data_IF_250004749040
#
_entry.id   IF_250004749040
#
_cell.length_a   1.000
_cell.length_b   1.000
_cell.length_c   1.000
_cell.angle_alpha   90.00
_cell.angle_beta   90.00
_cell.angle_gamma   90.00
#
_symmetry.space_group_name_H-M   'P 1'
#
loop_
_entity.id
_entity.type
_entity.pdbx_description
1 polymer ?
#
# COMPACT_ATOMS: atom_id res chain seq x y z
N UNK A 1 -7.89 23.38 -20.77
CA UNK A 1 -9.23 23.41 -22.11
C UNK A 1 -8.81 22.45 -23.10
N UNK A 2 -7.53 22.37 -23.85
CA UNK A 2 -7.12 21.61 -24.92
C UNK A 2 -6.88 20.08 -24.01
N UNK A 3 -6.94 19.86 -22.94
CA UNK A 3 -7.23 18.41 -22.39
C UNK A 3 -8.40 18.31 -21.97
N UNK A 4 -9.35 18.72 -22.19
CA UNK A 4 -10.65 18.09 -21.69
C UNK A 4 -11.28 17.88 -22.78
N UNK A 5 -10.99 18.38 -24.04
CA UNK A 5 -11.16 18.34 -25.25
C UNK A 5 -10.58 16.83 -25.74
N UNK A 6 -9.42 16.56 -25.51
CA UNK A 6 -8.82 15.61 -25.73
C UNK A 6 -9.61 14.22 -25.30
N UNK A 7 -10.17 14.62 -24.07
CA UNK A 7 -10.46 13.26 -23.34
C UNK A 7 -12.47 13.18 -23.83
N UNK A 8 -12.40 14.19 -24.34
CA UNK A 8 -13.95 14.20 -24.83
C UNK A 8 -14.88 14.83 -24.43
N UNK A 9 -14.84 15.43 -23.46
CA UNK A 9 -15.81 15.95 -22.78
C UNK A 9 -16.91 16.91 -23.25
N UNK A 10 -17.96 16.84 -22.71
CA UNK A 10 -19.00 17.78 -24.16
C UNK A 10 -18.49 19.61 -24.06
N UNK A 11 -18.90 20.42 -24.80
CA UNK A 11 -18.22 21.28 -25.05
C UNK A 11 -19.20 22.81 -23.63
N UNK A 12 -20.73 21.99 -23.21
CA UNK A 12 -21.32 22.65 -22.19
C UNK A 12 -20.38 22.44 -21.00
N UNK A 13 -19.94 21.52 -20.69
CA UNK A 13 -18.97 21.28 -19.18
C UNK A 13 -17.69 22.26 -19.23
N UNK A 14 -16.70 21.97 -20.68
CA UNK A 14 -15.64 22.79 -20.98
C UNK A 14 -15.77 24.20 -20.65
N UNK A 15 -16.93 24.88 -20.98
CA UNK A 15 -17.01 26.08 -21.09
C UNK A 15 -17.21 26.27 -19.71
N UNK A 16 -18.08 25.42 -18.14
CA UNK A 16 -18.27 25.97 -17.13
C UNK A 16 -16.91 25.69 -16.73
N UNK A 17 -15.78 25.02 -17.03
CA UNK A 17 -14.63 24.75 -16.40
C UNK A 17 -13.69 25.94 -16.96
N UNK A 18 -13.77 26.54 -17.77
CA UNK A 18 -13.28 27.39 -18.64
C UNK A 18 -13.81 28.60 -17.60
N UNK A 19 -14.67 28.70 -17.19
CA UNK A 19 -15.43 30.18 -16.04
C UNK A 19 -15.27 29.63 -14.98
N UNK A 20 -15.43 28.87 -14.42
CA UNK A 20 -14.25 28.45 -12.90
C UNK A 20 -12.71 28.71 -12.64
N UNK A 21 -11.63 28.55 -14.13
CA UNK A 21 -10.65 28.78 -14.00
C UNK A 21 -9.92 30.23 -14.32
N UNK A 22 -11.56 31.20 -15.16
CA UNK A 22 -10.95 32.47 -15.60
C UNK A 22 -11.47 33.08 -14.98
N UNK A 23 -12.45 33.04 -14.27
CA UNK A 23 -12.94 34.29 -13.12
C UNK A 23 -12.35 34.68 -12.17
N UNK A 24 -11.73 33.48 -11.05
CA UNK A 24 -11.18 33.98 -9.57
C UNK A 24 -10.56 35.19 -9.95
N UNK A 25 -10.47 36.30 -8.65
CA UNK A 25 -9.68 37.49 -8.80
C UNK A 25 -9.21 36.83 -6.97
N UNK A 26 -7.74 37.00 -7.17
CA UNK A 26 -6.97 36.91 -5.73
C UNK A 26 -6.74 38.57 -5.36
N UNK A 27 -7.01 38.69 -4.10
CA UNK A 27 -6.45 39.95 -3.28
C UNK A 27 -5.23 39.59 -2.00
N UNK A 28 -4.44 40.19 -1.73
CA UNK A 28 -3.74 39.96 -0.62
C UNK A 28 -4.51 40.68 0.69
N UNK A 29 -4.43 39.78 1.25
CA UNK A 29 -4.66 39.97 2.99
C UNK A 29 -3.06 40.69 3.39
N UNK A 30 -2.57 41.74 3.85
CA UNK A 30 -2.09 42.41 4.43
C UNK A 30 -2.21 43.15 5.89
N UNK A 31 -1.71 43.08 6.66
CA UNK A 31 -1.97 43.50 8.30
C UNK A 31 -3.71 43.75 9.02
N UNK A 32 -4.05 42.37 7.96
CA UNK A 32 -5.74 42.76 8.97
C UNK A 32 -6.74 43.42 7.33
N UNK A 33 -6.10 44.03 6.41
CA UNK A 33 -6.61 44.79 5.56
C UNK A 33 -6.65 43.96 4.15
N UNK A 34 -7.39 44.26 3.25
CA UNK A 34 -7.65 43.55 1.73
C UNK A 34 -6.97 44.84 0.83
N UNK A 35 -5.81 43.97 -0.03
CA UNK A 35 -5.64 45.07 -0.88
C UNK A 35 -5.30 44.37 -2.28
N UNK A 36 -6.28 45.59 -3.42
CA UNK A 36 -5.62 45.30 -4.34
C UNK A 36 -6.65 43.85 -5.18
N UNK A 37 -6.90 44.15 -6.38
CA UNK A 37 -7.15 42.61 -7.30
C UNK A 37 -6.49 42.70 -7.96
N UNK A 38 -6.44 41.45 -8.47
CA UNK A 38 -5.37 41.13 -9.52
C UNK A 38 -5.80 39.73 -10.36
N UNK A 39 -6.56 39.37 -11.62
CA UNK A 39 -6.47 37.86 -11.97
C UNK A 39 -6.15 37.26 -11.87
N UNK A 40 -6.72 35.65 -11.34
CA UNK A 40 -5.70 34.65 -11.82
C UNK A 40 -4.90 34.25 -13.35
N UNK A 41 -3.78 34.32 -13.76
CA UNK A 41 -3.69 34.23 -14.50
C UNK A 41 -3.04 32.57 -15.36
N UNK A 42 -2.21 31.64 -14.27
CA UNK A 42 -1.85 30.66 -14.31
C UNK A 42 -2.33 29.79 -13.00
N UNK A 43 -2.39 28.86 -13.04
CA UNK A 43 -2.68 27.44 -11.67
C UNK A 43 -4.27 27.16 -11.19
N UNK A 44 -4.76 26.54 -10.53
CA UNK A 44 -5.75 26.30 -10.64
C UNK A 44 -5.60 26.68 -9.09
N UNK A 45 -7.33 26.90 -8.69
CA UNK A 45 -7.69 27.24 -7.16
C UNK A 45 -6.98 26.15 -6.25
N UNK A 46 -6.18 26.47 -4.90
CA UNK A 46 -6.09 25.48 -4.25
C UNK A 46 -6.87 25.73 -3.07
N UNK A 47 -7.68 24.62 -2.82
CA UNK A 47 -8.82 24.48 -1.76
C UNK A 47 -10.03 24.53 -2.77
N UNK A 48 -9.85 24.69 -3.99
CA UNK A 48 -11.76 24.18 -4.57
C UNK A 48 -11.39 22.38 -5.09
N UNK A 49 -12.79 21.92 -4.38
CA UNK A 49 -12.83 20.54 -4.96
C UNK A 49 -12.57 20.22 -6.47
N UNK A 50 -12.56 20.68 -6.99
CA UNK A 50 -12.75 20.39 -8.72
C UNK A 50 -11.02 20.33 -9.55
N UNK A 51 -10.18 21.31 -8.82
CA UNK A 51 -8.59 21.35 -9.04
C UNK A 51 -7.48 20.32 -9.21
N UNK A 52 -8.07 19.27 -7.67
CA UNK A 52 -7.12 18.09 -7.77
C UNK A 52 -7.60 17.06 -9.18
N UNK A 53 -8.77 17.00 -9.66
CA UNK A 53 -9.32 16.09 -10.55
C UNK A 53 -8.68 16.66 -11.98
N UNK A 54 -8.98 17.88 -12.03
CA UNK A 54 -8.31 18.37 -13.44
C UNK A 54 -7.02 18.55 -13.77
N UNK A 55 -5.91 18.29 -12.01
CA UNK A 55 -4.49 18.03 -11.76
C UNK A 55 -4.53 17.05 -12.48
N UNK A 56 -5.32 15.52 -12.35
CA UNK A 56 -4.83 14.08 -12.55
C UNK A 56 -5.23 14.29 -13.75
N UNK A 57 -5.98 14.56 -14.85
CA UNK A 57 -6.34 14.73 -15.94
C UNK A 57 -4.76 15.34 -16.64
N UNK A 58 -4.47 16.56 -16.57
CA UNK A 58 -2.99 16.59 -16.58
C UNK A 58 -2.14 16.01 -17.00
N UNK A 59 -2.05 15.25 -15.30
CA UNK A 59 -0.81 14.60 -15.54
C UNK A 59 -0.89 13.13 -16.47
N UNK A 60 -2.26 12.61 -16.83
CA UNK A 60 -2.64 11.86 -17.48
C UNK A 60 -2.00 11.90 -19.01
N UNK A 61 -2.01 13.43 -19.51
CA UNK A 61 -1.26 13.96 -20.73
C UNK A 61 -0.05 13.21 -20.85
N UNK A 62 1.03 13.39 -19.32
CA UNK A 62 2.48 13.42 -19.34
C UNK A 62 2.58 11.57 -19.48
N UNK A 63 1.36 11.19 -19.12
CA UNK A 63 1.92 9.54 -18.70
C UNK A 63 1.67 9.19 -20.75
N UNK A 64 0.70 9.28 -21.05
CA UNK A 64 0.49 9.51 -22.67
C UNK A 64 1.34 9.87 -23.56
N UNK A 65 2.01 10.91 -23.11
CA UNK A 65 3.45 11.43 -23.98
C UNK A 65 4.46 10.44 -23.47
N UNK A 66 4.83 9.77 -22.77
CA UNK A 66 5.96 8.96 -22.40
C UNK A 66 5.26 7.44 -22.51
N UNK A 67 4.15 7.14 -22.47
CA UNK A 67 3.58 6.19 -23.03
C UNK A 67 3.72 6.08 -25.18
N UNK A 68 3.53 6.34 -25.21
CA UNK A 68 3.76 7.09 -26.69
C UNK A 68 4.89 6.65 -27.78
N UNK A 69 6.14 7.87 -26.47
CA UNK A 69 7.47 7.50 -26.77
C UNK A 69 8.40 6.36 -26.61
N UNK A 70 7.65 5.78 -25.52
CA UNK A 70 7.89 4.16 -25.38
C UNK A 70 7.58 3.09 -26.45
N UNK A 71 6.45 3.85 -27.03
CA UNK A 71 5.87 2.01 -27.59
C UNK A 71 6.55 2.79 -29.30
N UNK A 72 7.01 4.16 -29.95
CA UNK A 72 7.64 4.90 -30.66
C UNK A 72 9.14 4.00 -30.77
N UNK A 73 9.82 4.24 -29.90
CA UNK A 73 11.00 3.90 -29.43
C UNK A 73 10.85 1.94 -29.30
N UNK A 74 11.88 1.35 -29.85
CA UNK A 74 11.63 0.25 -30.13
C UNK A 74 12.73 -0.32 -29.59
N UNK A 75 13.68 0.59 -28.43
CA UNK A 75 14.89 0.54 -27.60
C UNK A 75 14.53 0.56 -26.32
N UNK A 76 13.41 1.49 -25.75
CA UNK A 76 13.20 1.83 -24.22
C UNK A 76 13.26 0.04 -23.58
N UNK A 77 14.32 0.58 -22.86
CA UNK A 77 14.81 -0.98 -21.78
C UNK A 77 13.77 -0.42 -20.47
N UNK A 78 12.77 -1.56 -19.99
CA UNK A 78 11.64 -1.52 -18.49
C UNK A 78 12.89 -1.75 -17.44
N UNK A 79 12.43 -1.43 -16.41
CA UNK A 79 13.45 -1.72 -15.04
C UNK A 79 12.88 -3.18 -15.07
N UNK A 80 13.80 -4.03 -14.52
CA UNK A 80 13.78 -5.47 -14.56
C UNK A 80 12.60 -5.89 -14.04
N UNK A 81 12.07 -5.57 -12.74
CA UNK A 81 11.03 -6.06 -11.80
C UNK A 81 10.06 -4.87 -12.54
N UNK A 82 9.56 -4.80 -13.66
CA UNK A 82 8.56 -3.96 -14.17
C UNK A 82 8.38 -4.06 -15.38
N UNK A 83 8.82 -4.90 -16.50
CA UNK A 83 8.67 -5.56 -17.49
C UNK A 83 7.70 -5.98 -18.44
N UNK A 84 7.36 -7.07 -17.56
CA UNK A 84 6.09 -7.64 -17.80
C UNK A 84 4.58 -7.15 -17.35
N UNK A 85 4.50 -6.10 -16.92
CA UNK A 85 3.68 -5.40 -16.21
C UNK A 85 3.16 -3.87 -17.43
N UNK A 86 4.94 -3.52 -17.96
CA UNK A 86 4.69 -2.15 -18.88
C UNK A 86 4.67 -0.76 -17.69
N UNK A 87 5.30 -1.28 -16.76
CA UNK A 87 5.18 -0.53 -15.65
C UNK A 87 6.53 0.48 -15.44
N UNK A 88 6.47 1.66 -15.95
CA UNK A 88 7.58 2.97 -15.90
C UNK A 88 7.09 4.09 -14.93
N UNK A 89 6.29 4.40 -14.61
CA UNK A 89 5.58 5.80 -14.29
C UNK A 89 4.60 5.30 -13.00
N UNK A 90 4.85 5.87 -11.84
CA UNK A 90 3.91 6.05 -10.78
C UNK A 90 3.43 7.33 -10.17
N UNK A 91 2.56 7.57 -10.05
CA UNK A 91 2.27 9.23 -10.04
C UNK A 91 1.12 9.37 -8.83
N UNK A 92 1.43 10.33 -8.07
CA UNK A 92 0.71 10.92 -6.54
C UNK A 92 0.57 12.17 -6.94
N UNK A 93 -0.73 12.72 -7.37
CA UNK A 93 -0.46 14.56 -7.54
C UNK A 93 0.92 14.77 -8.52
N UNK A 94 1.70 15.55 -7.58
CA UNK A 94 2.55 16.26 -8.27
C UNK A 94 4.45 15.34 -8.02
N UNK A 95 4.22 14.43 -7.26
CA UNK A 95 5.47 13.32 -6.78
C UNK A 95 5.37 12.11 -8.03
N UNK A 96 6.11 12.10 -8.70
CA UNK A 96 6.56 11.14 -10.13
C UNK A 96 7.67 10.35 -9.47
N UNK A 97 7.62 9.05 -9.44
CA UNK A 97 8.30 7.88 -9.38
C UNK A 97 8.51 7.26 -11.13
N UNK A 98 9.35 7.31 -12.28
CA UNK A 98 10.11 7.14 -13.04
C UNK A 98 10.69 5.65 -13.15
N UNK A 99 10.53 4.48 -13.40
CA UNK A 99 11.34 3.40 -13.67
C UNK A 99 12.02 3.11 -15.19
N UNK A 100 13.02 2.55 -15.18
CA UNK A 100 13.63 2.01 -16.58
C UNK A 100 15.00 1.31 -15.82
N UNK A 101 15.03 0.71 -16.94
CA UNK A 101 16.56 0.15 -16.81
C UNK A 101 17.85 1.09 -16.76
N UNK A 102 18.86 1.48 -16.30
CA UNK A 102 20.47 2.30 -16.29
C UNK A 102 20.43 2.43 -17.62
N UNK A 103 20.08 3.14 -18.83
CA UNK A 103 20.41 3.19 -19.61
C UNK A 103 20.14 4.63 -20.54
N UNK A 104 21.24 5.15 -21.15
CA UNK A 104 20.97 7.08 -21.28
C UNK A 104 20.05 6.67 -22.51
N UNK A 105 19.45 5.89 -23.07
CA UNK A 105 18.53 5.73 -24.06
C UNK A 105 17.49 5.51 -23.68
N UNK A 106 17.41 4.93 -22.51
CA UNK A 106 16.14 5.24 -21.82
C UNK A 106 15.37 6.51 -21.02
N UNK A 107 16.49 6.80 -20.47
CA UNK A 107 16.72 7.90 -19.55
C UNK A 107 16.55 9.49 -20.14
N UNK A 108 17.19 9.33 -22.11
CA UNK A 108 16.65 10.35 -22.85
C UNK A 108 15.77 10.95 -23.44
N UNK A 109 14.92 9.79 -23.26
CA UNK A 109 13.10 9.38 -23.18
C UNK A 109 12.44 9.88 -22.37
N UNK A 110 12.36 9.79 -21.21
CA UNK A 110 11.92 11.14 -19.92
C UNK A 110 12.26 11.51 -20.44
N UNK A 111 13.86 12.27 -20.23
CA UNK A 111 14.16 13.77 -20.29
C UNK A 111 13.25 14.61 -21.43
N UNK A 112 13.12 14.00 -22.54
CA UNK A 112 12.22 14.43 -23.61
C UNK A 112 10.69 14.21 -23.47
N UNK A 113 10.34 13.36 -23.12
CA UNK A 113 8.92 13.50 -22.33
C UNK A 113 8.19 14.47 -21.71
N UNK A 114 9.12 14.87 -20.77
CA UNK A 114 8.93 15.80 -19.38
C UNK A 114 9.72 17.10 -20.44
N UNK A 115 9.91 17.44 -21.23
CA UNK A 115 10.58 18.60 -22.06
C UNK A 115 9.59 19.34 -22.87
N UNK A 116 8.81 18.05 -23.47
CA UNK A 116 7.40 17.87 -23.93
C UNK A 116 6.42 18.38 -23.35
N UNK A 117 5.91 17.59 -22.37
CA UNK A 117 4.94 18.49 -21.44
C UNK A 117 4.99 19.69 -21.07
N UNK A 118 6.66 19.95 -20.52
CA UNK A 118 6.15 21.21 -19.81
C UNK A 118 6.56 22.25 -21.36
N UNK A 119 6.65 21.86 -21.97
CA UNK A 119 6.49 23.63 -22.91
C UNK A 119 4.70 23.53 -23.94
N UNK A 120 4.06 22.06 -23.44
CA UNK A 120 2.77 22.02 -23.69
C UNK A 120 1.85 22.39 -22.36
N UNK A 121 1.93 22.27 -21.11
CA UNK A 121 1.71 22.23 -20.08
C UNK A 121 2.00 23.78 -19.05
N UNK A 122 3.22 23.84 -19.63
CA UNK A 122 3.87 24.78 -18.90
C UNK A 122 4.35 24.30 -17.10
N UNK A 123 3.73 23.30 -16.71
CA UNK A 123 4.51 22.71 -15.51
C UNK A 123 6.46 21.86 -15.74
N UNK A 124 6.90 22.85 -15.24
CA UNK A 124 8.20 22.04 -14.90
C UNK A 124 8.55 21.74 -13.94
N UNK A 125 9.72 20.20 -14.35
CA UNK A 125 10.23 19.96 -12.78
C UNK A 125 11.00 20.64 -12.49
N UNK A 126 10.64 20.23 -10.77
CA UNK A 126 11.82 21.13 -10.33
C UNK A 126 13.77 20.29 -9.90
N UNK A 127 14.51 20.91 -10.07
CA UNK A 127 15.82 20.07 -10.40
C UNK A 127 16.87 19.63 -8.71
N UNK A 128 16.00 20.52 -8.35
CA UNK A 128 16.36 20.73 -6.90
C UNK A 128 15.51 19.86 -5.71
N UNK A 129 14.30 19.42 -6.52
CA UNK A 129 13.51 18.00 -5.85
C UNK A 129 13.49 16.93 -6.30
N UNK A 130 14.17 17.10 -7.54
CA UNK A 130 13.84 15.51 -8.83
C UNK A 130 15.55 14.99 -8.13
N UNK A 131 15.23 13.87 -7.95
CA UNK A 131 16.66 13.05 -8.05
C UNK A 131 16.85 11.67 -8.67
N UNK A 132 17.84 11.29 -8.94
CA UNK A 132 17.86 10.09 -10.42
C UNK A 132 18.72 9.03 -8.79
N UNK A 133 18.28 8.11 -8.54
CA UNK A 133 18.31 7.08 -7.66
C UNK A 133 19.33 5.51 -8.70
N UNK A 134 20.53 5.61 -8.39
CA UNK A 134 20.84 4.51 -9.33
C UNK A 134 21.13 3.11 -8.31
N UNK A 135 20.60 1.90 -9.06
CA UNK A 135 21.17 0.68 -8.76
C UNK A 135 22.68 0.61 -8.80
N UNK A 136 23.26 -0.21 -7.88
CA UNK A 136 24.69 -0.22 -7.92
C UNK A 136 25.14 -0.79 -8.95
N UNK A 137 24.81 -2.19 -10.31
CA UNK A 137 25.14 -2.29 -11.17
C UNK A 137 25.22 -1.36 -12.69
N UNK A 138 24.66 0.15 -11.72
CA UNK A 138 24.60 1.59 -12.77
C UNK A 138 26.16 1.97 -12.82
N UNK A 139 26.26 1.42 -11.92
CA UNK A 139 27.89 2.62 -11.99
C UNK A 139 29.05 2.95 -12.73
N UNK A 140 28.79 1.84 -13.75
CA UNK A 140 29.44 2.28 -15.42
C UNK A 140 28.74 3.25 -16.06
N UNK A 141 27.84 3.53 -15.60
CA UNK A 141 27.15 4.81 -16.66
C UNK A 141 26.42 6.06 -16.11
N UNK A 142 26.80 6.34 -14.83
CA UNK A 142 26.28 7.17 -13.43
C UNK A 142 26.45 8.61 -14.25
N UNK A 143 27.54 9.03 -14.81
CA UNK A 143 27.83 10.06 -15.26
C UNK A 143 26.84 10.70 -16.20
N UNK A 144 26.86 10.00 -17.11
CA UNK A 144 26.09 10.15 -18.52
C UNK A 144 24.82 10.33 -18.54
N UNK A 145 24.57 9.47 -17.18
CA UNK A 145 22.82 9.14 -16.69
C UNK A 145 22.50 10.99 -16.04
N UNK A 146 23.34 11.11 -15.05
CA UNK A 146 23.26 12.30 -14.29
C UNK A 146 23.15 13.81 -15.20
N UNK A 147 24.04 13.74 -16.34
CA UNK A 147 24.30 14.65 -17.29
C UNK A 147 23.03 14.48 -18.17
N UNK A 148 22.56 13.60 -18.74
CA UNK A 148 21.49 13.47 -19.39
C UNK A 148 20.26 14.07 -18.97
N UNK A 149 19.85 13.61 -17.60
CA UNK A 149 18.26 13.86 -16.80
C UNK A 149 18.89 15.27 -16.37
N UNK A 150 20.23 16.03 -15.63
CA UNK A 150 20.65 16.94 -15.33
C UNK A 150 20.09 17.27 -13.81
N UNK A 151 19.77 15.78 -13.15
CA UNK A 151 18.87 16.04 -11.48
C UNK A 151 20.19 15.69 -10.75
N UNK A 152 20.21 15.91 -9.46
CA UNK A 152 21.09 15.30 -8.32
C UNK A 152 21.11 14.01 -8.41
N UNK A 153 21.79 13.34 -7.55
CA UNK A 153 22.08 11.79 -7.14
C UNK A 153 21.45 11.42 -6.01
N UNK A 154 20.31 10.79 -6.04
CA UNK A 154 19.65 10.32 -4.77
C UNK A 154 20.14 9.25 -4.01
N UNK A 155 20.33 9.45 -2.76
CA UNK A 155 20.82 8.13 -2.25
C UNK A 155 19.09 7.63 -1.08
N UNK A 156 19.01 6.23 -1.34
CA UNK A 156 18.00 5.61 0.02
C UNK A 156 19.08 5.32 1.10
N UNK A 157 18.46 5.72 2.35
CA UNK A 157 16.85 6.08 2.68
C UNK A 157 16.34 7.58 2.18
N UNK A 158 15.52 7.67 0.96
CA UNK A 158 15.13 9.20 1.19
C UNK A 158 13.23 9.35 1.77
N UNK A 159 12.40 10.43 1.77
CA UNK A 159 11.44 10.47 1.76
C UNK A 159 10.51 10.45 0.89
N UNK A 160 9.49 10.01 0.73
CA UNK A 160 8.55 9.80 -0.47
C UNK A 160 7.36 9.81 0.08
N UNK A 161 6.30 10.80 -0.24
CA UNK A 161 5.12 11.18 0.35
C UNK A 161 4.60 11.42 2.08
N UNK A 162 6.02 11.65 2.70
CA UNK A 162 5.87 11.87 4.09
C UNK A 162 6.65 10.11 4.61
N UNK A 163 7.22 9.51 4.09
CA UNK A 163 7.13 8.45 4.71
C UNK A 163 9.07 8.16 3.97
N UNK A 164 9.70 7.27 4.34
CA UNK A 164 10.90 6.73 4.31
C UNK A 164 10.96 5.54 3.40
N UNK A 165 11.47 6.06 1.98
CA UNK A 165 11.72 4.97 1.01
C UNK A 165 13.21 4.27 1.29
N UNK A 166 12.80 3.09 1.69
CA UNK A 166 13.79 2.40 2.29
C UNK A 166 14.26 0.59 1.18
N UNK A 167 15.38 0.61 1.27
CA UNK A 167 15.50 -0.65 0.51
C UNK A 167 16.52 -1.85 1.57
N UNK A 168 15.69 -1.57 2.81
CA UNK A 168 16.77 -2.14 3.91
C UNK A 168 15.54 -2.24 4.69
N UNK A 169 15.83 -2.89 6.49
CA UNK A 169 14.78 -2.95 7.16
C UNK A 169 14.74 -1.67 8.01
N UNK A 170 13.54 -1.45 8.35
CA UNK A 170 13.14 -0.14 8.75
C UNK A 170 13.40 -0.29 10.11
N UNK A 171 14.62 1.15 10.40
CA UNK A 171 15.13 1.35 12.01
C UNK A 171 14.55 2.59 12.85
N UNK A 172 14.92 2.58 14.14
CA UNK A 172 14.53 3.35 15.09
C UNK A 172 14.73 4.34 14.29
N UNK A 173 15.89 5.02 13.46
CA UNK A 173 16.61 6.22 12.92
C UNK A 173 15.74 6.32 11.34
N UNK A 174 15.04 5.81 10.96
CA UNK A 174 14.47 5.91 10.27
C UNK A 174 12.87 6.69 10.03
N UNK A 175 12.28 6.35 11.69
CA UNK A 175 11.17 6.23 12.11
C UNK A 175 11.17 7.90 13.10
N UNK A 176 12.48 8.24 13.02
CA UNK A 176 12.63 9.14 13.74
C UNK A 176 12.18 10.75 13.59
N UNK A 177 11.28 10.64 12.34
CA UNK A 177 10.55 12.00 12.22
C UNK A 177 9.18 11.84 12.37
N UNK A 178 8.97 10.36 12.64
CA UNK A 178 7.43 10.61 12.92
C UNK A 178 7.28 10.43 14.69
N UNK A 179 8.68 10.39 15.50
CA UNK A 179 8.64 10.51 16.86
C UNK A 179 9.02 12.19 17.15
N UNK A 180 9.29 13.04 15.64
CA UNK A 180 9.79 14.17 15.72
C UNK A 180 8.43 15.13 16.05
N UNK A 181 7.37 14.50 14.75
CA UNK A 181 6.22 15.12 14.91
C UNK A 181 4.93 14.95 15.72
N UNK A 182 5.11 13.81 16.30
CA UNK A 182 4.43 13.42 17.92
C UNK A 182 5.02 14.64 18.88
N UNK A 183 6.03 14.69 19.11
CA UNK A 183 6.53 15.87 20.06
C UNK A 183 6.23 16.87 19.77
N UNK A 184 6.60 17.63 18.30
CA UNK A 184 6.07 19.00 17.73
C UNK A 184 4.39 18.99 18.18
N UNK A 185 3.27 17.87 18.36
CA UNK A 185 2.41 18.11 18.12
C UNK A 185 2.09 18.25 19.64
N UNK A 186 2.72 17.19 20.76
CA UNK A 186 2.58 17.51 22.22
C UNK A 186 2.98 18.58 22.76
N UNK A 187 4.06 19.11 21.99
CA UNK A 187 4.44 20.42 22.60
C UNK A 187 3.67 21.73 22.09
N UNK A 188 3.17 21.71 21.39
CA UNK A 188 2.19 22.85 20.89
C UNK A 188 0.81 22.87 21.88
N UNK A 189 0.63 21.60 22.52
CA UNK A 189 -0.78 21.73 23.45
C UNK A 189 -0.04 21.94 24.75
N UNK A 190 1.40 22.12 25.26
CA UNK A 190 1.95 22.12 26.36
C UNK A 190 1.77 23.69 27.33
N UNK A 191 1.02 24.50 26.19
CA UNK A 191 0.42 25.88 26.59
C UNK A 191 -0.99 25.67 26.84
N UNK A 192 -2.12 24.77 26.21
CA UNK A 192 -3.55 24.60 26.44
C UNK A 192 -3.93 23.58 27.85
N UNK A 193 -4.79 24.55 28.48
CA UNK A 193 -5.56 23.98 29.90
C UNK A 193 -6.61 22.93 30.08
N UNK A 194 -5.74 21.29 28.75
CA UNK A 194 -6.44 20.27 28.52
C UNK A 194 -6.65 19.57 29.63
N UNK A 195 -8.15 19.14 29.96
CA UNK A 195 -8.58 18.23 30.85
C UNK A 195 -8.36 17.02 30.33
N UNK A 196 -8.40 15.95 30.89
CA UNK A 196 -7.88 14.20 31.02
C UNK A 196 -8.91 13.86 29.37
N UNK A 197 -10.20 14.14 29.30
CA UNK A 197 -10.89 13.65 28.28
C UNK A 197 -9.99 14.55 26.92
N UNK A 198 -10.35 15.46 27.33
CA UNK A 198 -9.37 16.31 26.06
C UNK A 198 -8.18 15.91 25.61
N UNK A 199 -7.25 15.50 26.23
CA UNK A 199 -6.30 14.92 26.15
C UNK A 199 -6.68 13.76 25.58
N UNK A 200 -7.19 12.31 25.87
CA UNK A 200 -7.71 11.99 25.67
C UNK A 200 -8.36 11.74 23.81
N UNK A 201 -9.46 12.94 23.81
CA UNK A 201 -9.65 13.15 22.42
C UNK A 201 -8.65 13.97 20.94
N UNK A 202 -7.16 14.39 21.95
CA UNK A 202 -6.08 14.37 20.94
C UNK A 202 -5.43 13.43 20.59
N UNK A 203 -5.11 12.28 21.64
CA UNK A 203 -4.75 11.37 21.19
C UNK A 203 -5.27 10.66 19.92
N UNK A 204 -6.46 10.43 20.25
CA UNK A 204 -7.61 9.78 19.08
C UNK A 204 -7.62 10.53 17.86
N UNK A 205 -7.83 11.29 17.50
CA UNK A 205 -8.12 12.26 16.25
C UNK A 205 -6.73 12.63 15.38
N UNK A 206 -5.49 12.92 16.24
CA UNK A 206 -4.44 13.59 15.92
C UNK A 206 -3.06 12.19 15.68
N UNK A 207 -2.98 12.53 17.09
CA UNK A 207 -1.28 11.25 17.57
C UNK A 207 -2.30 9.76 16.56
N UNK A 208 -2.43 9.59 16.92
CA UNK A 208 -3.29 8.11 16.51
C UNK A 208 -3.46 8.22 14.33
N UNK A 209 -3.87 8.84 13.87
CA UNK A 209 -3.44 9.39 12.82
C UNK A 209 -2.25 9.46 11.59
N UNK A 210 -1.33 9.86 12.40
CA UNK A 210 0.12 9.65 12.35
C UNK A 210 0.41 8.12 12.43
N UNK A 211 0.27 7.59 13.11
CA UNK A 211 0.81 6.38 13.60
C UNK A 211 0.00 4.91 12.39
N UNK A 212 -1.16 5.10 12.48
CA UNK A 212 -2.34 4.66 11.27
C UNK A 212 -1.50 4.94 10.06
N UNK A 213 -1.07 5.70 9.52
CA UNK A 213 -0.45 6.26 8.26
C UNK A 213 0.79 5.46 7.93
N UNK A 214 1.96 5.38 8.81
CA UNK A 214 2.82 4.75 8.65
C UNK A 214 2.92 3.04 9.17
N UNK A 215 1.63 2.81 9.80
CA UNK A 215 1.36 1.46 10.26
C UNK A 215 0.61 1.01 8.81
N UNK A 216 -0.27 1.64 7.96
CA UNK A 216 -0.34 1.29 7.03
C UNK A 216 1.04 1.01 5.92
N UNK A 217 1.87 1.21 5.82
CA UNK A 217 2.64 0.87 5.15
C UNK A 217 4.06 0.25 5.51
N UNK A 218 4.49 -0.17 6.97
CA UNK A 218 5.49 -0.56 7.53
C UNK A 218 5.06 -1.19 8.29
N UNK A 219 5.11 -2.81 8.25
CA UNK A 219 5.42 -3.04 10.26
C UNK A 219 6.08 -2.32 11.08
N UNK A 220 5.87 -1.68 11.97
CA UNK A 220 6.71 -0.75 12.94
C UNK A 220 7.80 -1.69 13.86
N UNK A 221 8.88 -1.54 13.72
CA UNK A 221 10.02 -2.10 14.93
C UNK A 221 8.80 -1.94 16.47
N UNK A 222 9.29 -2.85 17.16
CA UNK A 222 8.41 -2.81 18.89
C UNK A 222 9.38 -1.89 19.80
N UNK A 223 10.52 -1.26 19.04
CA UNK A 223 11.42 -0.41 19.64
C UNK A 223 10.85 0.95 19.79
N UNK A 224 10.12 1.29 18.27
CA UNK A 224 9.68 2.72 18.10
C UNK A 224 8.37 2.45 19.05
N UNK A 225 7.29 1.24 18.65
CA UNK A 225 6.05 1.53 19.13
C UNK A 225 5.86 2.03 20.63
N UNK A 226 6.96 1.13 21.43
CA UNK A 226 7.06 1.55 22.86
C UNK A 226 7.39 2.77 23.18
N UNK A 227 8.57 3.72 22.02
CA UNK A 227 8.80 4.87 22.19
C UNK A 227 7.22 6.20 21.93
N UNK A 228 6.56 5.41 21.18
CA UNK A 228 5.48 6.16 20.88
C UNK A 228 4.49 6.05 22.32
N UNK A 229 4.22 4.89 22.33
CA UNK A 229 3.33 4.45 23.82
C UNK A 229 3.97 5.16 24.67
N UNK A 230 5.25 5.37 25.16
CA UNK A 230 5.55 6.46 26.14
C UNK A 230 5.27 7.26 26.30
N UNK A 231 5.19 8.23 25.08
CA UNK A 231 4.73 9.83 24.56
C UNK A 231 3.77 10.14 24.56
N UNK A 232 2.97 9.00 24.15
CA UNK A 232 1.46 9.12 24.42
C UNK A 232 0.89 9.01 25.69
N UNK A 233 1.62 8.25 26.69
CA UNK A 233 1.24 7.54 28.37
C UNK A 233 1.73 9.13 29.21
N UNK A 234 2.76 9.29 28.49
CA UNK A 234 3.43 10.80 29.38
C UNK A 234 2.55 12.23 29.18
N UNK A 235 2.22 12.36 27.87
CA UNK A 235 0.92 13.60 28.01
C UNK A 235 -0.46 13.53 28.48
N UNK A 236 -0.75 11.95 28.16
CA UNK A 236 -2.06 11.63 28.88
C UNK A 236 -1.88 11.63 30.09
N UNK A 237 -0.96 11.52 31.22
CA UNK A 237 -1.27 11.50 32.67
C UNK A 237 -0.29 12.39 33.05
N UNK A 238 0.58 13.22 32.50
CA UNK A 238 1.22 13.80 33.08
C UNK A 238 0.86 15.47 32.59
N UNK A 239 0.59 15.62 31.09
CA UNK A 239 0.36 16.66 30.75
C UNK A 239 1.70 17.79 31.12
N UNK A 240 1.29 19.08 30.84
CA UNK A 240 2.05 20.02 31.40
C UNK A 240 3.10 20.40 33.11
N UNK A 241 1.93 18.94 33.47
CA UNK A 241 2.82 19.15 35.05
C UNK A 241 4.10 18.38 35.21
N UNK A 242 4.70 18.28 36.33
CA UNK A 242 5.99 17.85 36.38
C UNK A 242 6.07 16.88 37.23
N UNK A 243 4.34 16.52 37.91
CA UNK A 243 3.60 15.33 38.44
C UNK A 243 2.77 14.56 37.77
N UNK A 244 2.98 13.64 37.89
CA UNK A 244 1.99 12.51 37.05
C UNK A 244 2.43 11.06 37.02
N UNK A 245 1.91 10.14 37.08
CA UNK A 245 1.87 8.85 37.30
C UNK A 245 0.97 8.10 36.43
N UNK A 246 1.53 6.99 35.65
CA UNK A 246 0.44 6.22 34.98
C UNK A 246 -1.04 5.65 36.37
N UNK A 247 -1.92 5.72 36.42
CA UNK A 247 -3.06 5.40 36.91
C UNK A 247 -3.35 3.91 36.88
N UNK A 248 -3.52 3.77 35.91
CA UNK A 248 -3.78 2.35 34.83
C UNK A 248 -2.94 1.81 33.75
N UNK A 249 -2.98 0.63 33.82
CA UNK A 249 -2.20 0.00 32.69
C UNK A 249 -2.29 0.17 31.13
N UNK A 250 -1.78 0.05 30.49
CA UNK A 250 -1.88 1.02 29.23
C UNK A 250 -2.77 -0.21 28.40
N UNK A 251 -2.71 -0.91 28.85
CA UNK A 251 -3.41 -2.77 27.94
C UNK A 251 -5.05 -2.03 28.30
N UNK A 252 -5.18 -1.71 29.48
CA UNK A 252 -6.38 -1.99 29.80
C UNK A 252 -7.21 -0.11 29.28
N UNK A 253 -6.26 0.80 29.41
CA UNK A 253 -6.85 1.96 28.51
C UNK A 253 -6.96 2.07 26.80
N UNK A 254 -6.27 0.85 26.25
CA UNK A 254 -6.66 0.21 24.70
C UNK A 254 -7.45 -0.98 24.31
N UNK A 255 -8.52 -1.06 25.84
CA UNK A 255 -10.19 -1.53 25.90
C UNK A 255 -10.74 -0.68 24.96
N UNK A 256 -11.78 -1.72 24.17
CA UNK A 256 -12.97 -0.53 23.87
C UNK A 256 -13.54 -0.22 25.49
N UNK A 257 -14.57 1.01 24.91
CA UNK A 257 -14.96 1.88 25.60
C UNK A 257 -16.24 0.75 26.61
N UNK A 258 -16.42 -0.07 25.71
CA UNK A 258 -17.41 -1.31 25.94
C UNK A 258 -17.01 -1.66 26.94
N UNK A 259 -15.60 -2.33 27.04
CA UNK A 259 -14.77 -2.73 27.84
C UNK A 259 -14.28 -2.52 29.11
N UNK A 260 -14.22 -1.11 29.57
CA UNK A 260 -14.48 -0.33 30.36
C UNK A 260 -13.17 0.56 30.17
N UNK A 261 -12.60 0.32 28.70
CA UNK A 261 -11.07 1.29 28.73
C UNK A 261 -11.39 2.51 27.98
N UNK A 262 -10.88 3.00 27.21
CA UNK A 262 -10.51 4.73 26.69
C UNK A 262 -10.89 4.51 25.26
N UNK A 263 -10.87 3.34 24.85
CA UNK A 263 -11.24 3.36 23.05
C UNK A 263 -9.94 3.29 22.44
N UNK A 264 -8.53 3.54 22.97
CA UNK A 264 -7.22 3.68 22.27
C UNK A 264 -7.08 2.80 21.66
N UNK A 265 -6.68 2.32 20.41
CA UNK A 265 -6.10 1.60 19.40
C UNK A 265 -4.64 0.80 20.53
N UNK A 266 -4.72 -0.14 20.42
CA UNK A 266 -2.86 -1.07 20.83
C UNK A 266 -2.54 -0.76 19.44
N UNK A 267 -1.37 -0.26 19.11
CA UNK A 267 -0.37 0.32 18.05
C UNK A 267 -0.26 -1.10 17.27
N UNK A 268 0.59 -1.84 18.36
CA UNK A 268 0.73 -3.36 17.28
C UNK A 268 -0.35 -3.90 16.68
N UNK A 269 -1.19 -4.43 17.76
CA UNK A 269 -2.81 -4.94 16.87
C UNK A 269 -3.12 -4.13 15.34
N UNK A 270 -3.19 -2.64 15.19
CA UNK A 270 -3.57 -1.84 14.56
C UNK A 270 -2.53 -2.07 13.27
N UNK A 271 -1.46 -1.74 13.29
CA UNK A 271 0.19 -2.28 12.22
C UNK A 271 -0.56 -3.65 11.78
N UNK A 272 -0.68 -4.83 12.67
CA UNK A 272 -0.74 -6.30 12.15
C UNK A 272 -2.41 -6.21 11.42
N UNK A 273 -2.83 -5.88 11.81
CA UNK A 273 -4.04 -5.81 11.25
C UNK A 273 -4.47 -4.97 9.79
N UNK A 274 -3.81 -3.53 9.50
CA UNK A 274 -3.73 -3.02 8.40
C UNK A 274 -2.69 -3.68 7.49
N UNK A 275 -1.41 -4.34 8.01
CA UNK A 275 -0.97 -5.17 6.73
C UNK A 275 -1.50 -6.02 6.30
N UNK A 276 -2.61 -7.04 7.40
CA UNK A 276 -3.32 -8.12 6.82
C UNK A 276 -4.03 -8.02 5.96
N UNK A 277 -4.81 -6.07 5.93
CA UNK A 277 -5.47 -5.98 4.62
C UNK A 277 -4.71 -6.08 3.18
N UNK A 278 -3.10 -6.07 3.45
CA UNK A 278 -2.43 -5.80 2.40
C UNK A 278 -2.55 -7.34 1.49
N UNK A 279 -2.66 -8.41 2.92
CA UNK A 279 -1.96 -9.72 2.54
C UNK A 279 -3.80 -10.05 2.21
N UNK A 280 -4.33 -9.80 2.39
CA UNK A 280 -5.82 -10.12 2.03
C UNK A 280 -5.95 -9.60 0.62
N UNK A 281 -5.79 -8.28 0.55
CA UNK A 281 -5.83 -8.30 -1.35
C UNK A 281 -4.97 -8.53 -2.52
N UNK A 282 -4.07 -9.48 -1.53
CA UNK A 282 -3.05 -10.64 -1.96
C UNK A 282 -3.84 -11.75 -2.21
N UNK A 283 -4.65 -12.18 -1.34
CA UNK A 283 -5.31 -13.53 -1.48
C UNK A 283 -6.58 -13.33 -2.20
N UNK A 284 -6.82 -12.30 -2.58
CA UNK A 284 -7.97 -12.04 -3.12
C UNK A 284 -7.85 -11.42 -4.52
N UNK A 285 -6.55 -11.71 -5.30
CA UNK A 285 -5.97 -11.45 -6.50
C UNK A 285 -6.50 -9.88 -7.14
N UNK A 286 -6.63 -8.61 -6.07
CA UNK A 286 -7.43 -7.49 -6.61
C UNK A 286 -6.94 -7.14 -7.76
N UNK A 287 -7.52 -7.49 -8.81
CA UNK A 287 -6.76 -7.17 -10.10
C UNK A 287 -6.62 -5.50 -10.24
N UNK A 288 -7.36 -4.70 -9.97
CA UNK A 288 -7.37 -3.39 -9.82
C UNK A 288 -6.16 -2.60 -9.27
N UNK A 289 -5.39 -3.21 -8.36
CA UNK A 289 -4.40 -3.06 -7.67
C UNK A 289 -2.76 -3.31 -8.37
N UNK A 290 -2.48 -2.32 -8.63
CA UNK A 290 -0.66 -2.69 -9.42
C UNK A 290 -0.23 -3.07 -8.45
N UNK A 291 0.08 -2.82 -7.39
CA UNK A 291 1.04 -3.35 -6.49
C UNK A 291 0.31 -4.84 -6.10
N UNK A 292 -0.56 -5.42 -6.44
CA UNK A 292 -1.12 -6.62 -6.04
C UNK A 292 -0.35 -7.61 -7.17
N UNK A 293 -1.01 -6.80 -8.10
CA UNK A 293 -0.44 -7.40 -9.33
C UNK A 293 1.26 -7.83 -10.10
N UNK A 294 2.11 -6.28 -9.20
CA UNK A 294 3.12 -6.24 -9.39
C UNK A 294 3.73 -7.31 -8.23
N UNK A 295 3.22 -7.75 -7.21
CA UNK A 295 3.34 -8.90 -6.44
C UNK A 295 3.15 -10.24 -6.87
N UNK A 296 1.83 -10.62 -7.57
CA UNK A 296 1.89 -11.95 -8.06
C UNK A 296 2.50 -12.12 -9.38
N UNK A 297 2.75 -10.76 -10.35
CA UNK A 297 3.96 -11.51 -11.37
C UNK A 297 5.45 -11.80 -11.04
N UNK A 298 6.11 -10.42 -9.79
CA UNK A 298 7.31 -10.56 -9.73
C UNK A 298 7.94 -11.12 -8.84
N UNK A 299 6.83 -11.15 -7.47
CA UNK A 299 7.41 -12.06 -5.96
C UNK A 299 6.57 -13.71 -5.72
N UNK A 300 5.01 -13.27 -6.38
CA UNK A 300 4.58 -14.75 -6.25
C UNK A 300 4.89 -15.80 -7.47
N UNK A 301 4.76 -15.46 -8.67
CA UNK A 301 5.20 -16.06 -9.43
C UNK A 301 4.19 -16.97 -9.91
N UNK A 302 4.56 -18.26 -9.78
CA UNK A 302 3.45 -19.57 -10.48
C UNK A 302 3.46 -19.85 -8.35
N UNK A 303 4.11 -19.44 -7.62
CA UNK A 303 3.74 -19.71 -6.44
C UNK A 303 2.58 -18.99 -5.51
N UNK A 304 2.24 -19.63 -4.74
CA UNK A 304 0.97 -19.62 -4.08
C UNK A 304 1.42 -19.16 -2.45
N UNK A 305 0.25 -18.04 -2.14
CA UNK A 305 1.00 -17.24 -1.30
C UNK A 305 1.12 -17.67 0.07
N UNK A 306 0.53 -19.28 0.15
CA UNK A 306 0.31 -20.23 1.34
C UNK A 306 1.65 -20.77 1.41
N UNK A 307 2.27 -21.26 0.34
CA UNK A 307 3.44 -21.72 0.49
C UNK A 307 4.78 -20.98 -0.18
N UNK A 308 4.70 -20.05 -0.73
CA UNK A 308 6.17 -18.99 -0.63
C UNK A 308 6.95 -19.07 0.39
N UNK A 309 8.10 -18.93 0.39
CA UNK A 309 8.75 -19.38 1.11
C UNK A 309 9.45 -18.17 1.23
N UNK A 310 8.93 -18.06 3.08
CA UNK A 310 8.86 -16.57 4.12
C UNK A 310 10.63 -16.37 4.06
N UNK A 311 11.44 -17.08 3.87
CA UNK A 311 12.60 -16.53 4.11
C UNK A 311 13.76 -15.68 2.92
N UNK A 312 13.63 -15.73 1.49
CA UNK A 312 13.95 -14.88 0.30
C UNK A 312 12.73 -13.52 0.68
N UNK A 313 13.39 -12.57 -0.39
CA UNK A 313 12.74 -11.34 -0.39
C UNK A 313 13.21 -10.22 0.68
N UNK A 314 12.46 -8.98 0.71
CA UNK A 314 12.71 -8.00 0.97
C UNK A 314 11.81 -8.15 2.32
N UNK A 315 12.58 -7.69 3.94
CA UNK A 315 12.14 -7.18 5.05
C UNK A 315 10.69 -7.14 5.33
N UNK A 316 10.14 -6.35 4.14
CA UNK A 316 8.75 -5.86 4.37
C UNK A 316 7.50 -7.12 3.99
N UNK A 317 8.25 -7.69 3.23
CA UNK A 317 7.35 -8.95 2.15
C UNK A 317 7.94 -10.26 3.16
N UNK A 318 8.97 -10.23 3.82
CA UNK A 318 8.69 -11.43 5.07
C UNK A 318 7.51 -11.22 6.36
N UNK A 319 8.21 -10.13 6.52
CA UNK A 319 7.08 -9.53 7.89
C UNK A 319 5.84 -10.21 7.61
N UNK A 320 5.17 -9.66 6.46
CA UNK A 320 3.91 -9.89 5.98
C UNK A 320 3.35 -11.09 6.00
N UNK A 321 4.46 -11.90 5.18
CA UNK A 321 4.20 -12.94 5.42
C UNK A 321 3.84 -14.20 6.78
N UNK A 322 4.16 -13.67 7.90
CA UNK A 322 4.24 -14.42 9.24
C UNK A 322 3.00 -14.09 9.61
N UNK A 323 2.13 -12.98 8.60
CA UNK A 323 0.72 -12.78 9.03
C UNK A 323 -0.05 -14.04 8.63
N UNK A 324 0.27 -14.38 7.47
CA UNK A 324 -0.71 -15.58 6.74
C UNK A 324 -0.99 -16.72 7.87
N UNK A 325 -0.34 -17.50 9.24
CA UNK A 325 -0.56 -18.53 9.92
C UNK A 325 -2.07 -17.78 10.59
N UNK A 326 -2.53 -16.60 11.35
CA UNK A 326 -3.20 -16.10 12.00
C UNK A 326 -4.27 -15.59 11.11
N UNK A 327 -4.00 -15.25 10.22
CA UNK A 327 -5.63 -15.26 8.99
C UNK A 327 -5.93 -16.24 8.84
N UNK A 328 -4.98 -17.54 8.18
CA UNK A 328 -6.01 -18.77 7.56
C UNK A 328 -6.77 -19.20 8.38
N UNK A 329 -7.13 -19.66 9.50
CA UNK A 329 -7.81 -20.13 10.44
C UNK A 329 -9.35 -19.45 9.94
N UNK A 330 -9.29 -18.29 9.76
CA UNK A 330 -10.63 -17.12 9.22
C UNK A 330 -10.97 -17.06 7.84
N UNK A 331 -10.15 -17.73 6.86
CA UNK A 331 -10.06 -17.61 5.35
C UNK A 331 -10.78 -18.76 5.24
N UNK A 332 -12.32 -18.98 4.77
CA UNK A 332 -12.64 -20.43 3.77
C UNK A 332 -13.10 -20.11 2.33
N UNK A 333 -12.45 -21.07 1.92
CA UNK A 333 -12.36 -21.23 0.15
C UNK A 333 -13.44 -21.81 0.06
N UNK A 334 -14.49 -21.47 -0.57
CA UNK A 334 -15.90 -22.04 -0.69
C UNK A 334 -15.21 -23.04 -2.62
N UNK A 335 -15.63 -23.71 -3.10
CA UNK A 335 -15.00 -24.41 -3.96
C UNK A 335 -16.10 -24.51 -4.98
N UNK A 336 -15.77 -24.29 -6.15
CA UNK A 336 -16.95 -23.47 -6.80
C UNK A 336 -16.54 -24.83 -8.06
N UNK A 337 -16.01 -24.34 -9.41
CA UNK A 337 -15.35 -24.48 -10.57
C UNK A 337 -14.21 -25.27 -10.56
N UNK A 338 -13.39 -24.83 -9.12
CA UNK A 338 -11.82 -25.88 -8.95
C UNK A 338 -10.98 -24.92 -9.74
N UNK A 339 -11.09 -24.01 -11.09
CA UNK A 339 -9.96 -23.57 -11.84
C UNK A 339 -8.90 -22.32 -10.94
N UNK A 340 -9.81 -21.45 -10.39
CA UNK A 340 -9.01 -20.59 -9.13
C UNK A 340 -8.16 -21.47 -8.34
N UNK A 341 -8.23 -22.54 -7.40
CA UNK A 341 -7.79 -22.31 -6.74
C UNK A 341 -6.74 -24.14 -7.13
N UNK A 342 -5.43 -23.59 -6.11
CA UNK A 342 -4.09 -24.59 -6.53
C UNK A 342 -4.71 -25.95 -5.84
N UNK A 343 -5.00 -27.31 -6.54
CA UNK A 343 -4.59 -28.30 -5.58
C UNK A 343 -4.03 -28.52 -4.39
N UNK A 344 -2.62 -28.70 -4.82
CA UNK A 344 -1.65 -28.96 -3.51
C UNK A 344 -1.21 -27.74 -3.00
N UNK A 345 -1.30 -26.66 -3.39
CA UNK A 345 -0.96 -25.42 -2.56
C UNK A 345 -1.64 -24.42 -1.71
N UNK A 346 -3.29 -24.41 -2.44
CA UNK A 346 -4.05 -23.69 -1.29
C UNK A 346 -4.54 -24.48 -0.04
N UNK A 347 -5.26 -23.76 0.85
CA UNK A 347 -5.81 -24.31 1.74
C UNK A 347 -7.37 -24.77 1.95
N UNK A 348 -7.63 -25.57 0.37
CA UNK A 348 -9.29 -25.60 0.50
C UNK A 348 -9.38 -26.52 1.23
N UNK A 349 -8.57 -27.44 1.99
CA UNK A 349 -8.64 -28.61 2.64
C UNK A 349 -8.56 -28.73 4.49
N UNK A 350 -8.78 -29.74 5.23
CA UNK A 350 -8.45 -29.13 6.57
C UNK A 350 -7.35 -29.32 7.15
N UNK A 351 -6.65 -30.13 6.08
CA UNK A 351 -5.17 -30.38 6.38
C UNK A 351 -4.15 -29.30 6.02
N UNK A 352 -4.89 -27.92 5.43
CA UNK A 352 -4.02 -26.93 4.96
C UNK A 352 -3.77 -27.51 3.95
N UNK A 353 -2.52 -26.54 3.17
CA UNK A 353 -2.19 -26.56 1.79
C UNK A 353 -1.55 -28.00 1.84
N UNK A 354 -1.64 -29.44 0.49
CA UNK A 354 -1.65 -30.23 0.92
C UNK A 354 -0.02 -30.72 0.60
N UNK A 355 0.55 -30.00 -0.45
CA UNK A 355 1.71 -29.97 -0.43
C UNK A 355 2.89 -30.25 0.70
N UNK A 356 2.51 -29.46 1.66
CA UNK A 356 3.34 -29.31 3.01
C UNK A 356 3.34 -30.18 3.78
N UNK A 357 2.10 -31.41 3.83
CA UNK A 357 2.08 -32.41 4.48
C UNK A 357 2.51 -34.02 3.67
N UNK A 358 2.41 -33.45 1.82
CA UNK A 358 2.34 -34.52 1.31
C UNK A 358 2.94 -33.83 0.12
N UNK A 359 5.05 -33.91 0.16
CA UNK A 359 5.63 -33.25 -0.86
C UNK A 359 5.33 -34.09 -1.97
N UNK A 360 5.53 -35.42 -2.12
CA UNK A 360 5.07 -36.27 -3.46
C UNK A 360 3.89 -36.72 -3.77
N UNK A 361 2.91 -35.95 -3.69
CA UNK A 361 1.79 -36.19 -4.03
C UNK A 361 1.23 -35.60 -5.06
N UNK A 362 1.96 -34.64 -5.77
CA UNK A 362 1.61 -34.84 -7.00
C UNK A 362 2.02 -35.62 -7.78
N UNK A 363 3.23 -36.26 -7.63
CA UNK A 363 4.02 -37.47 -8.59
C UNK A 363 3.49 -38.87 -8.41
N UNK A 364 2.72 -38.69 -6.83
CA UNK A 364 1.97 -40.52 -6.84
C UNK A 364 0.51 -40.71 -7.36
N UNK A 365 -0.16 -39.26 -7.48
CA UNK A 365 -1.73 -39.01 -8.14
C UNK A 365 -1.59 -38.76 -9.76
N UNK A 366 -0.13 -38.95 -10.38
CA UNK A 366 -0.33 -38.11 -11.58
C UNK A 366 -0.56 -36.66 -12.21
N UNK A 367 -0.74 -35.51 -11.10
CA UNK A 367 -1.12 -34.11 -11.19
C UNK A 367 0.60 -34.04 -11.32
N UNK A 368 0.01 -32.23 -11.62
CA UNK A 368 1.31 -31.45 -11.78
C UNK A 368 1.48 -30.84 -10.17
N UNK A 369 2.69 -29.91 -9.50
CA UNK A 369 2.14 -29.54 -8.56
C UNK A 369 1.71 -28.19 -8.99
N UNK A 370 0.95 -27.49 -10.14
CA UNK A 370 0.40 -26.39 -10.86
C UNK A 370 -0.65 -27.16 -11.11
N UNK A 371 -1.40 -28.30 -10.84
CA UNK A 371 -2.68 -28.23 -11.09
C UNK A 371 -3.56 -27.57 -10.04
N UNK A 372 -4.79 -27.69 -10.83
CA UNK A 372 -5.96 -26.76 -10.02
C UNK A 372 -7.20 -28.36 -9.72
N UNK A 373 -7.90 -27.16 -8.88
CA UNK A 373 -8.65 -28.03 -8.38
C UNK A 373 -9.60 -28.92 -9.60
N UNK A 374 -10.00 -28.45 -10.67
CA UNK A 374 -10.54 -28.66 -11.56
C UNK A 374 -10.23 -29.86 -12.30
N UNK A 375 -9.13 -30.56 -12.03
CA UNK A 375 -8.53 -31.26 -12.63
C UNK A 375 -8.86 -32.92 -11.37
N UNK A 376 -9.35 -32.37 -9.97
CA UNK A 376 -10.10 -33.51 -9.57
C UNK A 376 -11.42 -33.87 -9.41
N UNK A 377 -12.17 -32.26 -10.17
CA UNK A 377 -13.38 -32.21 -9.62
C UNK A 377 -14.40 -32.38 -11.17
N UNK A 378 -15.48 -33.43 -11.47
CA UNK A 378 -16.03 -33.89 -12.45
C UNK A 378 -17.28 -33.55 -12.13
N UNK A 379 -18.29 -33.12 -12.79
CA UNK A 379 -19.77 -32.96 -12.68
C UNK A 379 -20.15 -32.40 -11.27
N UNK A 380 -19.36 -31.30 -10.73
CA UNK A 380 -19.68 -30.74 -9.24
C UNK A 380 -19.24 -32.07 -8.16
N UNK A 381 -18.57 -33.47 -8.39
CA UNK A 381 -18.34 -33.96 -7.42
C UNK A 381 -16.78 -34.44 -7.88
N UNK A 382 -16.13 -35.08 -6.41
CA UNK A 382 -14.93 -35.22 -6.43
C UNK A 382 -14.41 -36.34 -7.14
N UNK A 383 -13.22 -36.18 -8.48
CA UNK A 383 -13.17 -37.20 -9.16
C UNK A 383 -11.45 -37.43 -8.67
N UNK A 384 -11.01 -37.99 -7.89
CA UNK A 384 -9.51 -38.26 -7.76
C UNK A 384 -9.13 -39.32 -7.89
N UNK A 385 -7.62 -39.30 -8.79
CA UNK A 385 -6.88 -39.95 -8.72
C UNK A 385 -7.06 -41.29 -8.02
N UNK A 386 -6.36 -42.34 -8.42
CA UNK A 386 -6.42 -44.07 -7.78
C UNK A 386 -5.17 -43.52 -6.63
N UNK A 387 -5.60 -43.12 -5.39
CA UNK A 387 -4.32 -43.14 -4.50
C UNK A 387 -4.15 -44.46 -3.98
N UNK A 388 -3.00 -45.23 -4.14
CA UNK A 388 -2.20 -46.04 -3.72
C UNK A 388 -1.39 -46.40 -2.68
N UNK A 389 -1.29 -44.78 -1.92
CA UNK A 389 0.03 -44.97 -0.70
C UNK A 389 -1.62 -44.77 0.52
N UNK A 390 -1.52 -45.45 1.34
CA UNK A 390 -2.65 -45.20 2.77
C UNK A 390 -2.29 -44.11 3.14
N UNK A 391 -1.50 -43.56 2.93
CA UNK A 391 -0.95 -41.68 3.95
C UNK A 391 -1.61 -40.63 3.44
N UNK A 392 -2.11 -40.96 2.29
CA UNK A 392 -2.98 -40.34 1.23
C UNK A 392 -4.30 -40.47 0.60
N UNK A 393 -4.88 -41.55 1.81
CA UNK A 393 -6.12 -42.00 1.68
C UNK A 393 -6.76 -40.44 3.02
N UNK A 394 -6.02 -40.04 3.65
CA UNK A 394 -6.87 -38.81 4.36
C UNK A 394 -6.89 -37.98 3.69
N UNK A 395 -6.35 -37.51 2.40
CA UNK A 395 -6.93 -36.62 1.25
C UNK A 395 -8.61 -36.50 1.18
N UNK A 396 -8.69 -38.04 0.66
CA UNK A 396 -10.72 -38.10 -0.02
C UNK A 396 -11.30 -38.79 1.78
N UNK A 397 -10.99 -38.78 2.99
CA UNK A 397 -12.12 -39.08 3.96
C UNK A 397 -12.14 -37.83 4.48
N UNK A 398 -12.12 -36.68 4.07
CA UNK A 398 -12.50 -35.29 4.54
C UNK A 398 -12.59 -34.28 3.22
N UNK A 399 -13.44 -34.74 2.41
CA UNK A 399 -13.47 -33.95 1.57
C UNK A 399 -14.17 -32.76 1.59
N UNK A 400 -14.47 -31.51 1.37
CA UNK A 400 -15.13 -30.04 1.48
C UNK A 400 -16.33 -30.65 0.33
N UNK A 401 -17.50 -29.64 0.41
CA UNK A 401 -18.77 -30.04 -0.50
C UNK A 401 -18.27 -28.79 -1.22
N UNK A 402 -18.81 -29.30 -2.65
CA UNK A 402 -18.77 -28.46 -4.15
C UNK A 402 -19.42 -27.50 -3.97
N UNK A 403 -19.60 -26.42 -4.37
CA UNK A 403 -20.75 -25.40 -4.94
C UNK A 403 -21.12 -24.86 -6.32
N UNK A 404 -22.05 -24.54 -6.66
CA UNK A 404 -22.01 -24.45 -7.70
C UNK A 404 -21.66 -23.04 -8.18
N UNK A 405 -20.89 -22.85 -9.58
CA UNK A 405 -20.83 -21.22 -9.56
C UNK A 405 -19.30 -21.48 -9.44
N UNK A 406 -18.44 -20.10 -9.68
CA UNK A 406 -17.31 -20.03 -9.07
C UNK A 406 -16.49 -20.31 -8.10
N UNK A 407 -15.03 -20.30 -7.47
CA UNK A 407 -15.05 -20.21 -6.93
C UNK A 407 -14.62 -18.73 -5.89
N UNK A 408 -14.80 -19.07 -4.40
CA UNK A 408 -14.57 -17.72 -3.68
C UNK A 408 -14.48 -17.89 -2.91
N UNK A 409 -13.48 -17.05 -2.26
CA UNK A 409 -12.52 -17.07 -0.95
C UNK A 409 -13.79 -16.32 0.22
N UNK A 410 -13.96 -16.77 1.51
CA UNK A 410 -14.68 -15.77 2.02
C UNK A 410 -14.11 -15.36 3.57
N UNK A 411 -14.52 -14.61 4.11
CA UNK A 411 -13.80 -14.68 5.74
C UNK A 411 -15.14 -15.06 6.41
N UNK A 412 -14.83 -15.73 7.78
CA UNK A 412 -15.66 -16.21 8.49
C UNK A 412 -16.63 -15.89 9.48
N UNK A 413 -16.01 -14.45 9.94
CA UNK A 413 -16.98 -13.93 10.22
C UNK A 413 -18.13 -12.50 10.08
N UNK A 414 -19.43 -12.77 10.59
CA UNK A 414 -20.41 -11.59 10.22
C UNK A 414 -20.36 -10.95 9.03
N UNK A 415 -20.38 -11.91 8.02
CA UNK A 415 -21.28 -11.14 6.69
C UNK A 415 -20.05 -11.44 5.75
N UNK A 416 -18.78 -12.17 5.98
CA UNK A 416 -18.66 -12.57 4.66
C UNK A 416 -17.24 -11.62 4.37
N UNK A 417 -17.01 -10.42 4.71
CA UNK A 417 -16.08 -9.37 4.33
C UNK A 417 -15.30 -9.02 5.48
N UNK A 418 -14.08 -9.25 4.82
CA UNK A 418 -12.48 -8.83 5.59
C UNK A 418 -12.42 -7.20 5.87
N UNK A 419 -12.72 -6.58 6.85
CA UNK A 419 -12.47 -5.58 7.34
C UNK A 419 -10.76 -5.29 8.35
N UNK A 420 -10.55 -3.86 8.22
CA UNK A 420 -10.01 -3.52 9.13
C UNK A 420 -10.03 -3.45 10.46
N UNK A 421 -11.40 -3.54 11.17
CA UNK A 421 -12.22 -3.32 12.08
C UNK A 421 -11.94 -4.86 12.86
N UNK A 422 -12.76 -5.99 12.10
CA UNK A 422 -12.70 -7.71 12.18
C UNK A 422 -11.22 -7.72 12.48
N UNK A 423 -9.90 -7.54 11.25
CA UNK A 423 -8.65 -7.47 11.43
C UNK A 423 -8.04 -7.12 12.69
N UNK A 424 -8.50 -5.96 13.29
CA UNK A 424 -7.89 -5.72 14.61
C UNK A 424 -8.58 -6.33 15.93
N UNK A 425 -9.91 -6.68 15.82
CA UNK A 425 -10.32 -8.09 16.84
C UNK A 425 -9.70 -9.18 16.91
N UNK A 426 -9.22 -9.42 15.77
CA UNK A 426 -7.99 -10.58 16.13
C UNK A 426 -6.39 -10.66 16.49
N UNK A 427 -5.84 -9.73 16.07
CA UNK A 427 -4.69 -9.23 16.54
C UNK A 427 -4.63 -8.64 18.60
N UNK A 428 -6.20 -7.67 18.60
CA UNK A 428 -6.08 -7.26 20.21
C UNK A 428 -5.83 -8.44 21.08
N UNK A 429 -5.39 -7.87 22.21
CA UNK A 429 -5.02 -8.74 23.56
C UNK A 429 -6.31 -8.99 23.83
N UNK A 430 -6.92 -10.25 23.85
CA UNK A 430 -7.97 -10.21 24.66
C UNK A 430 -7.70 -11.00 26.08
N UNK A 431 -8.82 -10.53 26.74
CA UNK A 431 -8.53 -10.96 28.27
C UNK A 431 -9.31 -12.18 28.23
N UNK A 432 -8.16 -13.34 28.49
CA UNK A 432 -8.47 -14.53 28.33
C UNK A 432 -9.50 -14.89 29.97
N UNK A 433 -10.74 -14.84 29.60
CA UNK A 433 -11.65 -15.09 30.96
C UNK A 433 -11.39 -16.47 31.05
#
# INVERSE_FOLDING_TARGET
MATLQLFGFPSTFNRWIEECVTSPHFSLYLNGEVHGFFAGARGLRQGDPVSPFLFVLVMEVLHLILLQFIEQDGGFAYHWQCKELGLFQLSFADDLILLCKAEVRSVDLFRRGLELFASLSGLHTNPQKSHLILSKAANGVRTSLLETLGFQEGRLPLRYLGLPLIASRLTMLDCQPLLQKIDARIRGWDGVGLSFAGRVQLIKSVLLAFEVYWAMAFLLPKGVIKEIVKRIRTFLWKGNSSSGYPKVAWESVCKPIEEGGQGMRDILALNRALMSRHLWSIIKHEKESIWVEWITHYRLRDASIWTVNAKRGAWSWRKMLELRGTLLPHIQLKIGSGESFSLWHDPWHNLGPLILRFPRGPQLTGTTPMATLSEVIEDNMWSWPLITDIAHLEIIHNLPPIHTGCDVITWDSNGGEFTNAVAYHLFRPQDLR
#
